data_IF_070246330485
#
_entry.id   IF_070246330485
#
_cell.length_a   1.000
_cell.length_b   1.000
_cell.length_c   1.000
_cell.angle_alpha   90.00
_cell.angle_beta   90.00
_cell.angle_gamma   90.00
#
_symmetry.space_group_name_H-M   'P 1'
#
loop_
_entity.id
_entity.type
_entity.pdbx_description
1 polymer ?
#
# COMPACT_ATOMS: atom_id res chain seq x y z
N UNK A 1 16.29 -15.46 37.48
CA UNK A 1 17.20 -14.31 36.71
C UNK A 1 16.87 -14.68 35.46
N UNK A 2 15.77 -14.08 34.65
CA UNK A 2 16.34 -14.41 33.50
C UNK A 2 17.07 -13.69 32.32
N UNK A 3 17.90 -14.12 31.67
CA UNK A 3 19.17 -13.90 31.20
C UNK A 3 18.76 -12.84 30.05
N UNK A 4 19.88 -11.71 29.17
CA UNK A 4 19.26 -10.80 28.63
C UNK A 4 18.92 -11.94 27.52
N UNK A 5 17.18 -11.76 26.63
CA UNK A 5 16.80 -11.87 25.51
C UNK A 5 17.75 -11.21 24.48
N UNK A 6 18.11 -12.51 23.92
CA UNK A 6 19.24 -12.59 22.85
C UNK A 6 18.67 -11.21 21.92
N UNK A 7 18.98 -10.06 21.39
CA UNK A 7 19.23 -9.31 19.95
C UNK A 7 18.52 -10.31 19.33
N UNK A 8 16.86 -9.90 19.23
CA UNK A 8 16.39 -10.61 17.85
C UNK A 8 16.73 -9.91 16.39
N UNK A 9 17.38 -10.58 15.33
CA UNK A 9 17.29 -10.14 14.19
C UNK A 9 15.98 -9.58 13.28
N UNK A 10 15.82 -7.93 13.52
CA UNK A 10 14.48 -7.52 12.74
C UNK A 10 14.59 -8.30 11.53
N UNK A 11 15.12 -8.44 10.54
CA UNK A 11 15.57 -8.95 9.12
C UNK A 11 14.66 -10.24 9.68
N UNK A 12 14.74 -11.30 10.47
CA UNK A 12 13.80 -12.21 10.28
C UNK A 12 12.25 -12.15 10.13
N UNK A 13 11.84 -10.72 10.46
CA UNK A 13 10.38 -11.30 10.56
C UNK A 13 9.97 -10.81 9.46
N UNK A 14 8.72 -12.03 8.64
CA UNK A 14 8.32 -11.31 7.54
C UNK A 14 6.81 -11.13 7.98
N UNK A 15 6.74 -9.64 7.49
CA UNK A 15 5.56 -8.90 7.86
C UNK A 15 3.88 -9.13 6.43
N UNK A 16 4.81 -10.65 6.19
CA UNK A 16 3.53 -10.33 4.51
C UNK A 16 2.42 -11.84 5.76
N UNK A 17 3.10 -12.70 6.84
CA UNK A 17 2.63 -13.26 7.20
C UNK A 17 0.98 -12.80 8.12
N UNK A 18 -0.27 -13.46 7.76
CA UNK A 18 -1.21 -12.76 8.26
C UNK A 18 -1.95 -11.78 7.12
N UNK A 19 -1.23 -11.50 5.80
CA UNK A 19 -1.89 -10.40 5.02
C UNK A 19 -2.62 -11.02 3.84
N UNK A 20 -2.86 -12.35 4.04
CA UNK A 20 -4.04 -12.93 3.11
C UNK A 20 -4.85 -13.83 4.32
N UNK A 21 -5.71 -13.84 3.03
CA UNK A 21 -7.02 -14.47 3.66
C UNK A 21 -7.43 -13.83 4.85
N UNK A 22 -7.85 -14.55 6.22
CA UNK A 22 -8.43 -13.79 6.92
C UNK A 22 -7.76 -13.36 8.62
N UNK A 23 -6.00 -13.27 8.04
CA UNK A 23 -5.70 -12.52 8.98
C UNK A 23 -5.66 -11.12 9.05
N UNK A 24 -5.76 -10.04 8.00
CA UNK A 24 -6.39 -8.63 7.91
C UNK A 24 -5.03 -8.20 8.65
N UNK A 25 -3.80 -8.54 8.58
CA UNK A 25 -2.24 -7.60 8.69
C UNK A 25 -2.13 -6.89 7.38
N UNK A 26 -0.85 -6.16 7.64
CA UNK A 26 -0.37 -5.28 6.44
C UNK A 26 1.09 -5.48 6.13
N UNK A 27 1.48 -5.76 4.85
CA UNK A 27 3.28 -5.62 5.03
C UNK A 27 4.21 -4.41 5.63
N UNK A 28 3.57 -3.55 5.34
CA UNK A 28 4.13 -2.04 5.13
C UNK A 28 4.98 -1.58 6.55
N UNK A 29 5.52 -0.59 6.43
CA UNK A 29 6.98 -0.40 7.39
C UNK A 29 5.50 0.33 8.36
N UNK A 30 6.35 -0.14 9.65
CA UNK A 30 5.81 0.72 11.00
C UNK A 30 7.29 0.54 12.22
N UNK A 31 7.44 1.16 12.88
CA UNK A 31 7.55 1.43 13.62
C UNK A 31 7.16 0.60 15.21
N UNK A 32 7.91 0.07 16.14
CA UNK A 32 6.81 -0.59 17.20
C UNK A 32 6.34 0.12 17.92
N UNK A 33 4.81 -0.21 17.71
CA UNK A 33 3.29 1.24 18.30
C UNK A 33 3.72 2.74 18.16
N UNK A 34 3.90 2.33 16.58
CA UNK A 34 4.10 3.37 15.55
C UNK A 34 3.01 3.88 15.22
N UNK A 35 2.42 5.57 15.36
CA UNK A 35 1.10 5.78 14.56
C UNK A 35 0.99 5.88 13.07
N UNK A 36 1.97 5.75 13.08
CA UNK A 36 2.62 5.69 11.19
C UNK A 36 2.47 4.50 10.77
N UNK A 37 2.12 4.17 9.45
CA UNK A 37 2.04 2.49 9.13
C UNK A 37 2.42 2.83 7.16
N UNK A 38 3.31 2.71 6.91
CA UNK A 38 3.21 3.09 5.39
C UNK A 38 3.28 1.99 4.68
N UNK A 39 1.81 1.63 3.71
CA UNK A 39 1.64 -0.10 3.40
C UNK A 39 0.55 0.43 1.87
N UNK A 40 0.95 -0.23 1.19
CA UNK A 40 -0.05 -0.47 -0.10
C UNK A 40 -1.14 -0.56 0.74
N UNK A 41 -1.79 -0.37 -0.34
CA UNK A 41 -3.89 -0.24 -0.51
C UNK A 41 -4.01 -0.76 -1.90
N UNK A 42 -4.50 -1.79 -1.87
CA UNK A 42 -5.52 -2.84 -2.57
C UNK A 42 -6.76 -2.91 -2.66
N UNK A 43 -7.19 -3.78 -3.21
CA UNK A 43 -9.34 -3.53 -3.57
C UNK A 43 -9.91 -4.25 -2.39
N UNK A 44 -8.83 -4.78 -0.82
CA UNK A 44 -9.45 -5.51 0.69
C UNK A 44 -9.88 -4.64 1.71
N UNK A 45 -10.63 -4.69 2.43
CA UNK A 45 -10.90 -3.44 3.21
C UNK A 45 -9.75 -3.83 4.50
N UNK A 46 -8.94 -4.43 4.55
CA UNK A 46 -7.86 -4.10 5.58
C UNK A 46 -6.39 -3.27 4.77
N UNK A 47 -6.98 -3.17 3.79
CA UNK A 47 -5.82 -1.94 3.06
C UNK A 47 -5.38 -2.57 1.63
N UNK A 48 -4.94 -3.75 2.05
CA UNK A 48 -4.19 -5.05 0.87
C UNK A 48 -4.46 -6.26 1.22
N UNK A 49 -4.14 -7.50 0.36
CA UNK A 49 -4.13 -8.33 0.22
C UNK A 49 -2.85 -8.99 -0.52
N UNK A 50 -2.35 -10.29 -0.22
CA UNK A 50 -1.59 -10.29 -0.81
C UNK A 50 -1.73 -10.94 -2.10
N UNK A 51 -2.82 -11.02 -2.72
CA UNK A 51 -3.21 -11.74 -3.85
C UNK A 51 -4.33 -10.55 -4.63
N UNK A 52 -4.06 -9.42 -4.25
CA UNK A 52 -4.37 -8.11 -4.36
C UNK A 52 -4.13 -8.15 -5.79
N UNK A 53 -5.24 -7.83 -6.87
CA UNK A 53 -4.13 -7.65 -8.29
C UNK A 53 -3.50 -6.36 -8.55
N UNK A 54 -3.73 -5.18 -7.63
CA UNK A 54 -2.85 -3.80 -8.31
C UNK A 54 -3.12 -2.91 -6.47
N UNK A 55 -1.60 -2.34 -6.87
CA UNK A 55 -1.69 -1.17 -5.82
C UNK A 55 -2.57 0.10 -5.87
N UNK A 56 -3.18 1.02 -5.11
CA UNK A 56 -3.93 2.13 -5.51
C UNK A 56 -3.66 2.67 -5.06
N UNK A 57 -2.41 3.01 -3.84
CA UNK A 57 -1.28 3.70 -3.29
C UNK A 57 -0.70 3.22 -1.86
N UNK A 58 -0.21 3.98 -1.54
CA UNK A 58 0.86 3.79 0.16
C UNK A 58 0.04 4.56 1.07
N UNK A 59 -0.79 4.07 1.68
CA UNK A 59 -1.51 4.93 2.69
C UNK A 59 -0.73 5.14 3.96
N UNK A 60 -1.06 5.84 5.02
CA UNK A 60 0.14 6.23 6.34
C UNK A 60 -0.45 6.23 7.76
N UNK A 61 -1.76 5.38 7.53
CA UNK A 61 -2.35 4.76 8.29
C UNK A 61 -3.52 3.36 8.29
N UNK A 62 -2.62 2.52 9.25
CA UNK A 62 -3.74 1.00 9.12
C UNK A 62 -4.17 0.71 10.61
N UNK A 63 -4.98 -0.39 10.47
CA UNK A 63 -5.59 -1.43 11.89
C UNK A 63 -4.75 -2.90 12.11
N UNK A 64 -4.28 -3.40 11.72
CA UNK A 64 -3.56 -4.19 12.20
C UNK A 64 -4.78 -5.64 12.36
N UNK A 65 -5.10 -6.78 11.60
CA UNK A 65 -5.80 -7.50 12.15
C UNK A 65 -7.52 -7.49 12.52
N UNK A 66 -8.09 -6.41 12.17
CA UNK A 66 -9.59 -6.14 12.82
C UNK A 66 -10.10 -6.99 11.60
N UNK A 67 -11.70 -7.31 11.84
CA UNK A 67 -12.46 -7.70 11.38
C UNK A 67 -13.51 -6.61 10.67
N UNK A 68 -13.78 -5.34 11.03
CA UNK A 68 -14.27 -4.45 10.23
C UNK A 68 -13.81 -3.52 8.93
N UNK A 69 -14.71 -3.08 8.27
CA UNK A 69 -14.58 -2.32 7.23
C UNK A 69 -13.73 -0.90 7.12
N UNK A 70 -13.11 -0.32 8.04
CA UNK A 70 -12.35 0.76 8.23
C UNK A 70 -11.11 0.73 8.23
N UNK A 71 -10.38 0.10 8.18
CA UNK A 71 -8.79 -0.74 8.68
C UNK A 71 -7.66 0.41 7.96
N UNK A 72 -8.19 1.40 7.76
CA UNK A 72 -7.09 2.90 7.70
C UNK A 72 -7.10 3.01 5.90
N UNK A 73 -5.73 3.31 5.20
CA UNK A 73 -5.70 4.04 3.79
C UNK A 73 -5.56 4.97 3.77
N UNK A 74 -5.68 6.24 4.77
CA UNK A 74 -5.33 7.57 4.83
C UNK A 74 -4.33 8.14 4.20
N UNK A 75 -4.32 9.33 3.34
CA UNK A 75 -3.29 9.73 3.24
C UNK A 75 -2.38 9.09 1.97
N UNK A 76 -3.08 8.61 0.89
CA UNK A 76 -2.34 8.16 0.17
C UNK A 76 -1.81 8.44 -0.72
N UNK A 77 -0.57 7.49 -0.83
CA UNK A 77 0.26 8.10 -2.25
C UNK A 77 0.87 7.37 -2.95
N UNK A 78 0.73 7.69 -4.66
CA UNK A 78 1.41 6.56 -5.76
C UNK A 78 1.56 7.41 -6.34
N UNK A 79 3.14 6.85 -7.10
CA UNK A 79 4.15 7.32 -7.84
C UNK A 79 3.58 6.70 -9.09
N UNK A 80 3.73 8.04 -10.33
CA UNK A 80 2.97 7.33 -11.47
C UNK A 80 4.19 8.42 -12.68
N UNK A 81 4.07 7.51 -13.93
CA UNK A 81 4.50 8.83 -14.99
C UNK A 81 3.54 8.64 -16.02
N UNK A 82 3.34 9.89 -16.99
CA UNK A 82 2.41 9.85 -17.81
C UNK A 82 2.03 11.36 -17.43
N UNK A 83 1.60 11.93 -19.00
CA UNK A 83 0.73 13.29 -18.67
C UNK A 83 -0.23 13.77 -17.88
N UNK A 84 -0.17 14.84 -17.01
CA UNK A 84 -1.06 15.47 -16.28
C UNK A 84 -1.87 16.22 -16.37
N UNK A 85 -3.24 16.65 -16.75
CA UNK A 85 -3.80 17.80 -17.23
C UNK A 85 -4.91 17.41 -18.61
N UNK A 86 -4.98 18.65 -19.05
CA UNK A 86 -6.38 18.17 -20.35
C UNK A 86 -5.79 17.46 -20.86
N UNK A 87 -6.78 16.33 -21.54
CA UNK A 87 -6.29 15.07 -22.24
C UNK A 87 -5.50 14.21 -21.75
N UNK A 88 -4.76 14.47 -21.00
CA UNK A 88 -3.55 13.57 -20.73
C UNK A 88 -3.96 12.03 -19.83
N UNK A 89 -3.11 11.13 -19.48
CA UNK A 89 -3.34 10.40 -18.94
C UNK A 89 -4.13 10.60 -17.56
N UNK A 90 -3.79 11.51 -17.02
CA UNK A 90 -4.53 11.91 -15.83
C UNK A 90 -5.17 13.35 -16.00
N UNK A 91 -6.54 13.23 -16.78
CA UNK A 91 -7.14 14.24 -17.25
C UNK A 91 -7.70 15.12 -16.37
N UNK A 92 -7.34 16.11 -15.69
CA UNK A 92 -7.80 17.39 -15.33
C UNK A 92 -8.91 17.73 -15.78
N UNK A 93 -10.18 17.60 -16.30
CA UNK A 93 -11.25 17.74 -16.73
C UNK A 93 -12.14 16.87 -16.74
N UNK A 94 -11.56 15.72 -16.62
CA UNK A 94 -12.70 14.37 -16.34
C UNK A 94 -12.18 14.21 -14.65
N UNK A 95 -12.91 15.05 -13.56
CA UNK A 95 -12.40 14.47 -12.29
C UNK A 95 -12.51 12.80 -11.49
N UNK A 96 -13.49 11.92 -12.61
CA UNK A 96 -13.65 10.72 -12.59
C UNK A 96 -12.33 10.01 -13.11
N UNK A 97 -11.19 10.89 -13.51
CA UNK A 97 -9.86 10.43 -13.92
C UNK A 97 -8.96 10.39 -12.90
N UNK A 98 -9.50 10.63 -11.75
CA UNK A 98 -9.03 10.75 -10.29
C UNK A 98 -9.63 9.63 -9.48
N UNK A 99 -9.56 8.73 -9.81
CA UNK A 99 -10.40 7.32 -8.93
C UNK A 99 -9.20 6.30 -8.70
N UNK A 100 -9.20 6.10 -7.86
CA UNK A 100 -7.73 4.99 -7.37
C UNK A 100 -8.00 3.84 -7.93
N UNK A 101 -9.33 3.28 -8.26
CA UNK A 101 -9.51 1.67 -9.26
C UNK A 101 -9.07 2.05 -9.81
N UNK A 102 -8.81 3.23 -10.94
CA UNK A 102 -8.88 3.58 -12.65
C UNK A 102 -7.09 3.40 -12.46
N UNK A 103 -6.20 4.34 -11.86
CA UNK A 103 -4.83 4.48 -11.81
C UNK A 103 -3.99 3.36 -10.42
N UNK A 104 -4.87 2.59 -10.32
CA UNK A 104 -4.05 1.49 -9.58
C UNK A 104 -3.39 0.62 -9.98
N UNK A 105 -1.89 0.46 -9.73
CA UNK A 105 -0.57 0.09 -10.63
C UNK A 105 -0.65 -1.81 -10.32
N UNK A 106 -0.61 -2.29 -11.26
CA UNK A 106 0.45 -3.39 -11.18
C UNK A 106 1.68 -4.17 -10.60
N UNK A 107 1.57 -4.45 -9.79
CA UNK A 107 2.87 -4.81 -9.15
C UNK A 107 3.20 -6.45 -9.18
N UNK A 108 4.48 -6.54 -8.91
CA UNK A 108 4.70 -7.81 -8.59
C UNK A 108 5.56 -8.28 -7.08
N UNK A 109 5.20 -9.52 -6.76
CA UNK A 109 6.09 -9.93 -5.37
C UNK A 109 7.63 -10.29 -5.82
N UNK A 110 8.10 -10.68 -7.28
CA UNK A 110 9.84 -10.73 -7.29
C UNK A 110 10.37 -9.57 -6.56
N UNK A 111 11.29 -9.98 -5.67
CA UNK A 111 12.29 -8.92 -5.39
C UNK A 111 10.97 -8.20 -4.00
N UNK A 112 10.19 -8.25 -3.87
CA UNK A 112 9.01 -7.62 -3.03
C UNK A 112 9.88 -7.80 -1.58
N UNK A 113 9.71 -6.82 -0.49
CA UNK A 113 10.48 -6.76 0.26
C UNK A 113 9.40 -6.54 1.66
N UNK A 114 9.22 -7.27 2.82
CA UNK A 114 8.45 -7.07 3.63
C UNK A 114 9.36 -6.91 5.28
N UNK A 115 9.55 -6.46 5.95
CA UNK A 115 10.73 -6.54 7.18
C UNK A 115 10.43 -5.69 8.19
N UNK A 116 10.93 -5.62 9.38
CA UNK A 116 10.35 -4.88 10.63
C UNK A 116 10.76 -3.01 10.06
N UNK A 117 10.13 -1.88 9.64
CA UNK A 117 10.38 -1.02 9.49
C UNK A 117 10.52 -0.63 7.94
N UNK A 118 10.52 -1.22 7.41
CA UNK A 118 11.04 -1.18 5.78
C UNK A 118 10.07 -2.18 4.67
N UNK A 119 9.62 -1.33 3.61
CA UNK A 119 8.54 -2.31 2.68
C UNK A 119 9.47 -2.03 1.72
N UNK A 120 9.43 -2.53 0.66
CA UNK A 120 9.26 -2.58 -0.91
C UNK A 120 8.92 -2.97 -2.16
N UNK A 121 8.34 -2.86 -2.97
CA UNK A 121 7.91 -3.13 -3.82
C UNK A 121 7.48 -2.45 -5.33
N UNK A 122 7.92 -3.36 -6.27
CA UNK A 122 8.15 -2.65 -7.97
C UNK A 122 6.85 -2.88 -8.48
N UNK A 123 6.43 -1.38 -8.60
CA UNK A 123 5.26 -1.19 -9.40
C UNK A 123 6.00 -1.69 -11.07
N UNK A 124 5.00 -2.18 -11.63
CA UNK A 124 5.09 -2.76 -12.94
C UNK A 124 4.41 -2.30 -14.38
N UNK A 125 3.55 -1.27 -13.66
CA UNK A 125 2.42 0.17 -14.87
C UNK A 125 3.48 1.02 -14.57
N UNK A 126 3.56 2.41 -15.60
CA UNK A 126 4.11 3.46 -15.49
C UNK A 126 5.79 3.21 -15.82
N UNK A 127 5.92 2.46 -16.70
CA UNK A 127 7.47 2.06 -16.69
C UNK A 127 7.97 1.32 -15.94
N UNK A 128 7.57 0.88 -15.01
CA UNK A 128 7.91 0.41 -13.91
C UNK A 128 8.72 1.39 -12.87
N UNK A 129 8.55 1.15 -11.39
CA UNK A 129 8.81 2.09 -10.16
C UNK A 129 8.67 1.27 -8.94
N UNK A 130 9.93 1.55 -8.45
CA UNK A 130 10.20 1.01 -7.20
C UNK A 130 10.04 2.01 -5.96
N UNK A 131 9.06 1.35 -5.11
CA UNK A 131 8.46 2.10 -4.33
C UNK A 131 9.22 1.11 -2.81
N UNK A 132 9.47 2.48 -1.99
CA UNK A 132 10.57 1.73 -0.66
C UNK A 132 9.42 2.93 0.46
N UNK A 133 9.53 2.13 1.48
CA UNK A 133 8.93 2.95 2.50
C UNK A 133 9.48 2.75 3.68
N UNK A 134 10.10 3.30 4.86
CA UNK A 134 10.46 3.60 6.54
C UNK A 134 9.78 3.81 7.07
N UNK A 135 9.55 3.74 7.91
CA UNK A 135 8.48 4.35 9.38
C UNK A 135 8.82 4.64 10.82
N UNK A 136 8.93 5.46 10.96
CA UNK A 136 9.30 5.74 12.71
C UNK A 136 8.09 6.13 13.69
N UNK A 137 7.75 6.29 14.81
CA UNK A 137 6.59 6.32 15.69
C UNK A 137 5.58 7.40 15.46
N UNK A 138 5.91 8.48 14.25
CA UNK A 138 4.67 9.70 13.81
C UNK A 138 5.50 10.15 12.44
N UNK A 139 6.46 9.39 11.82
CA UNK A 139 7.19 10.14 10.28
C UNK A 139 7.09 9.11 9.03
N UNK A 140 6.92 9.03 8.60
CA UNK A 140 8.07 8.11 7.81
C UNK A 140 8.61 9.00 6.73
N UNK A 141 9.25 7.93 5.48
CA UNK A 141 9.50 8.34 4.70
C UNK A 141 9.59 6.90 3.25
N UNK A 142 9.56 8.01 2.00
CA UNK A 142 9.23 7.04 1.09
C UNK A 142 10.31 7.23 -0.06
N UNK A 143 10.66 6.80 -0.89
CA UNK A 143 11.35 6.74 -1.99
C UNK A 143 10.61 6.02 -2.90
N UNK A 144 11.12 6.99 -4.12
CA UNK A 144 10.48 6.48 -5.50
C UNK A 144 11.17 6.46 -6.43
N UNK A 145 11.67 5.39 -7.13
CA UNK A 145 12.91 5.22 -8.28
C UNK A 145 12.00 4.73 -9.59
N UNK A 146 12.02 5.50 -9.89
CA UNK A 146 11.34 5.99 -11.70
C UNK A 146 12.31 4.89 -12.65
N UNK A 147 11.62 3.92 -13.39
CA UNK A 147 12.92 3.53 -14.48
C UNK A 147 13.57 3.96 -15.42
N UNK A 148 14.86 3.83 -15.61
CA UNK A 148 15.77 4.36 -16.64
C UNK A 148 14.75 4.94 -18.04
N UNK A 149 14.60 5.93 -18.54
CA UNK A 149 14.06 6.40 -19.60
C UNK A 149 13.00 7.02 -19.35
N UNK A 150 12.34 7.36 -18.22
CA UNK A 150 11.39 8.31 -17.29
C UNK A 150 11.35 9.29 -17.80
N UNK A 151 11.10 10.50 -18.83
CA UNK A 151 10.91 11.55 -18.96
C UNK A 151 10.87 12.47 -17.44
N UNK A 152 9.93 12.30 -17.22
CA UNK A 152 8.70 12.70 -15.78
C UNK A 152 8.23 11.80 -14.89
N UNK A 153 8.16 12.58 -13.95
CA UNK A 153 8.04 11.35 -13.06
C UNK A 153 6.86 12.00 -11.67
N UNK A 154 5.40 11.78 -11.32
CA UNK A 154 4.68 12.46 -11.06
C UNK A 154 4.13 11.62 -9.24
N UNK A 155 4.12 12.22 -8.36
CA UNK A 155 3.85 11.30 -7.18
C UNK A 155 2.18 12.43 -6.36
N UNK A 156 1.20 11.49 -6.90
CA UNK A 156 -0.29 11.66 -6.27
C UNK A 156 -0.44 11.70 -4.87
N UNK A 157 -0.98 12.69 -4.02
CA UNK A 157 -1.42 12.99 -3.46
C UNK A 157 -2.97 12.54 -3.05
N UNK A 158 -3.64 11.68 -2.14
CA UNK A 158 -4.57 11.61 -2.40
C UNK A 158 -5.43 11.78 -0.92
N UNK A 159 -5.53 12.92 -0.29
CA UNK A 159 -5.87 13.02 0.81
C UNK A 159 -7.32 12.51 1.29
N UNK A 160 -8.42 11.87 0.19
CA UNK A 160 -10.02 12.02 0.03
C UNK A 160 -9.85 10.42 0.29
N UNK A 161 -8.88 9.78 -0.11
CA UNK A 161 -9.17 7.85 -0.20
C UNK A 161 -8.82 7.55 1.20
N UNK A 162 -9.65 6.17 1.34
CA UNK A 162 -9.46 5.66 2.63
C UNK A 162 -10.17 4.05 2.16
N UNK A 163 -9.98 2.80 3.15
CA UNK A 163 -9.94 1.92 2.55
C UNK A 163 -11.32 1.70 2.09
N UNK A 164 -11.74 0.71 1.18
CA UNK A 164 -13.30 0.94 0.45
C UNK A 164 -13.46 0.04 1.41
N UNK A 165 -15.48 -0.27 1.92
CA UNK A 165 -16.18 -0.95 2.60
C UNK A 165 -16.08 -2.46 1.96
N UNK A 166 -15.62 -3.21 2.57
CA UNK A 166 -16.09 -4.53 1.58
C UNK A 166 -17.93 -4.75 1.55
N UNK A 167 -18.24 -4.73 0.28
CA UNK A 167 -19.82 -5.21 -0.17
C UNK A 167 -19.64 -6.87 -0.07
N UNK A 168 -20.68 -7.30 1.06
CA UNK A 168 -20.31 -8.45 1.26
C UNK A 168 -21.28 -8.96 0.26
N UNK A 169 -21.46 -9.62 -0.62
CA UNK A 169 -22.16 -10.55 -1.94
C UNK A 169 -23.02 -11.41 -0.91
N UNK A 170 -24.79 -10.52 -0.59
CA UNK A 170 -25.48 -12.15 0.50
C UNK A 170 -25.38 -13.12 -0.41
N UNK A 171 -24.72 -13.90 0.04
CA UNK A 171 -24.92 -15.74 -0.77
C UNK A 171 -26.35 -15.40 -1.03
N UNK A 172 -26.54 -16.37 -2.39
CA UNK A 172 -27.81 -16.67 -2.44
C UNK A 172 -28.72 -17.27 -1.56
N UNK A 173 -30.06 -17.00 -1.06
CA UNK A 173 -31.01 -17.62 -0.24
C UNK A 173 -31.00 -18.91 -0.82
N UNK A 174 -30.81 -19.77 -0.06
CA UNK A 174 -31.39 -21.36 0.33
C UNK A 174 -32.83 -20.85 -0.24
N UNK A 175 -33.39 -21.44 -1.07
CA UNK A 175 -35.03 -21.99 -1.20
C UNK A 175 -35.03 -22.77 -0.84
#
# INVERSE_FOLDING_TARGET
MSGPLAAQDPAQLNTFIGSKDDGNTYPGASAPFGLIQVSPIGAHYAGWRYDDPGIRGFGHAFLSGAGCWEQGGQVSILSVTGSIGPGGDFDTNDAKAFDQKRYAARYTHDGEVGQAGYYKVRLTDYGGIDAEASALTRAAAERYTFAPGAETGHVLVNVAQANDRHVARRPPEFE
#
